data_IF_523407028467
#
_entry.id   IF_523407028467
#
_cell.length_a   1.000
_cell.length_b   1.000
_cell.length_c   1.000
_cell.angle_alpha   90.00
_cell.angle_beta   90.00
_cell.angle_gamma   90.00
#
_symmetry.space_group_name_H-M   'P 1'
#
loop_
_entity.id
_entity.type
_entity.pdbx_description
1 polymer ?
#
# COMPACT_ATOMS: atom_id res chain seq x y z
N UNK A 1 24.51 -9.80 -34.00
CA UNK A 1 23.89 -10.67 -33.58
C UNK A 1 23.16 -9.94 -32.29
N UNK A 2 21.48 -10.36 -32.22
CA UNK A 2 20.52 -9.69 -31.67
C UNK A 2 20.73 -10.06 -30.14
N UNK A 3 20.71 -9.17 -29.04
CA UNK A 3 20.94 -9.29 -27.92
C UNK A 3 18.98 -8.65 -27.56
N UNK A 4 18.47 -9.54 -27.84
CA UNK A 4 17.25 -9.26 -26.94
C UNK A 4 17.33 -9.96 -25.38
N UNK A 5 17.77 -8.87 -24.43
CA UNK A 5 16.89 -9.17 -23.60
C UNK A 5 15.13 -8.96 -23.10
N UNK A 6 14.81 -9.94 -23.32
CA UNK A 6 13.22 -10.07 -23.20
C UNK A 6 13.20 -9.34 -21.43
N UNK A 7 13.39 -8.18 -21.11
CA UNK A 7 12.85 -7.16 -20.10
C UNK A 7 11.48 -8.42 -19.37
N UNK A 8 11.85 -8.94 -18.57
CA UNK A 8 10.78 -9.65 -18.36
C UNK A 8 9.65 -8.69 -17.51
N UNK A 9 8.52 -8.76 -18.58
CA UNK A 9 7.65 -8.07 -17.83
C UNK A 9 6.86 -8.81 -17.08
N UNK A 10 6.77 -7.95 -15.37
CA UNK A 10 5.84 -9.11 -14.97
C UNK A 10 4.40 -8.12 -14.64
N UNK A 11 3.54 -8.69 -14.75
CA UNK A 11 2.37 -8.11 -14.74
C UNK A 11 1.42 -9.33 -13.37
N UNK A 12 0.99 -7.95 -12.43
CA UNK A 12 0.52 -8.47 -11.18
C UNK A 12 -0.63 -7.39 -11.12
N UNK A 13 -2.01 -8.13 -11.03
CA UNK A 13 -3.29 -8.03 -10.80
C UNK A 13 -3.55 -7.57 -9.70
N UNK A 14 -3.73 -5.97 -9.08
CA UNK A 14 -3.78 -5.38 -7.97
C UNK A 14 -5.23 -5.54 -7.75
N UNK A 15 -5.60 -5.77 -6.50
CA UNK A 15 -7.09 -5.38 -6.05
C UNK A 15 -7.67 -4.24 -6.18
N UNK A 16 -6.63 -2.96 -5.84
CA UNK A 16 -6.93 -1.52 -6.07
C UNK A 16 -5.70 -0.78 -7.00
N UNK A 17 -5.56 -0.92 -8.00
CA UNK A 17 -4.12 -0.76 -8.62
C UNK A 17 -3.73 1.09 -8.51
N UNK A 18 -4.60 1.84 -8.36
CA UNK A 18 -4.94 3.02 -7.83
C UNK A 18 -3.91 3.53 -6.19
N UNK A 19 -4.28 3.02 -5.49
CA UNK A 19 -3.39 3.23 -4.05
C UNK A 19 -2.22 2.20 -4.54
N UNK A 20 -1.61 1.54 -5.56
CA UNK A 20 -0.50 0.54 -5.61
C UNK A 20 0.66 1.85 -5.38
N UNK A 21 0.67 3.09 -6.43
CA UNK A 21 1.87 3.46 -6.39
C UNK A 21 2.73 4.57 -4.91
N UNK A 22 1.63 4.94 -4.17
CA UNK A 22 2.38 5.05 -2.47
C UNK A 22 2.93 3.86 -2.31
N UNK A 23 2.10 2.67 -2.08
CA UNK A 23 2.66 1.26 -1.56
C UNK A 23 4.08 0.59 -1.91
N UNK A 24 4.32 1.13 -3.19
CA UNK A 24 5.61 0.73 -4.19
C UNK A 24 6.44 1.70 -3.38
N UNK A 25 6.11 3.06 -3.11
CA UNK A 25 7.00 3.85 -3.56
C UNK A 25 7.85 3.30 -1.49
N UNK A 26 6.97 2.98 -0.45
CA UNK A 26 6.99 2.89 0.65
C UNK A 26 7.91 0.80 0.62
N UNK A 27 7.79 0.38 -0.66
CA UNK A 27 8.65 -0.66 -0.44
C UNK A 27 10.00 -0.25 -0.57
N UNK A 28 10.28 0.50 -1.35
CA UNK A 28 11.51 0.88 -1.85
C UNK A 28 12.11 2.14 -0.92
N UNK A 29 11.13 2.64 -0.27
CA UNK A 29 12.55 3.54 0.90
C UNK A 29 12.04 3.10 2.50
N UNK A 30 11.26 2.22 2.42
CA UNK A 30 10.49 2.11 4.09
C UNK A 30 10.45 3.34 4.57
N UNK A 31 9.78 4.57 4.05
CA UNK A 31 9.01 5.47 4.83
C UNK A 31 7.50 5.55 5.64
N UNK A 32 7.28 5.08 6.32
CA UNK A 32 6.42 4.67 7.16
C UNK A 32 5.35 5.80 7.20
N UNK A 33 6.43 7.11 7.44
CA UNK A 33 5.53 8.01 7.85
C UNK A 33 4.30 8.82 6.76
N UNK A 34 5.52 8.77 5.35
CA UNK A 34 5.03 8.95 3.84
C UNK A 34 3.92 8.54 3.97
N UNK A 35 3.94 7.34 3.70
CA UNK A 35 3.26 5.89 3.00
C UNK A 35 1.43 6.61 4.00
N UNK A 36 1.65 6.38 5.62
CA UNK A 36 0.75 7.05 6.57
C UNK A 36 -0.16 8.38 5.49
N UNK A 37 0.58 9.10 5.28
CA UNK A 37 0.28 10.37 5.12
C UNK A 37 -0.79 10.46 3.74
N UNK A 38 -0.62 9.12 3.03
CA UNK A 38 -0.96 9.20 1.55
C UNK A 38 -2.48 8.50 2.21
N UNK A 39 -2.82 8.07 2.99
CA UNK A 39 -4.14 7.29 3.29
C UNK A 39 -5.00 8.28 3.64
N UNK A 40 -6.35 8.20 3.40
CA UNK A 40 -7.50 8.75 3.81
C UNK A 40 -8.52 7.75 3.97
N UNK A 41 -9.79 8.29 4.58
CA UNK A 41 -11.11 7.48 4.64
C UNK A 41 -11.42 7.07 3.19
N UNK A 42 -11.17 8.00 2.30
CA UNK A 42 -11.66 6.91 1.26
C UNK A 42 -11.00 5.90 0.58
N UNK A 43 -9.94 6.31 0.70
CA UNK A 43 -8.95 5.03 -0.12
C UNK A 43 -8.69 3.71 0.98
N UNK A 44 -8.30 3.99 2.55
CA UNK A 44 -7.99 3.45 3.08
C UNK A 44 -7.93 2.04 3.48
N UNK A 45 -9.21 1.67 2.67
CA UNK A 45 -9.78 -0.02 2.52
C UNK A 45 -9.15 -0.36 1.23
N UNK A 46 -9.08 0.36 0.57
CA UNK A 46 -8.50 0.16 -1.17
C UNK A 46 -7.16 -0.42 -0.80
N UNK A 47 -6.37 0.77 -0.22
CA UNK A 47 -4.91 0.07 0.49
C UNK A 47 -4.33 -1.40 1.36
N UNK A 48 -5.75 -1.32 2.30
CA UNK A 48 -5.40 -2.47 3.17
C UNK A 48 -5.79 -3.81 2.07
N UNK A 49 -6.27 -3.61 1.23
CA UNK A 49 -6.87 -4.67 0.04
C UNK A 49 -5.24 -5.09 -0.43
N UNK A 50 -4.56 -4.04 -1.00
CA UNK A 50 -3.38 -4.35 -1.83
C UNK A 50 -2.52 -5.14 -0.76
N UNK A 51 -2.30 -4.61 0.79
CA UNK A 51 -1.14 -5.26 1.39
C UNK A 51 -1.76 -6.30 2.18
N UNK A 52 -3.16 -6.48 1.80
CA UNK A 52 -3.44 -8.20 2.01
C UNK A 52 -3.11 -9.25 1.22
N UNK A 53 -3.58 -8.71 -0.21
CA UNK A 53 -3.50 -9.26 -1.29
C UNK A 53 -2.10 -9.98 -1.42
N UNK A 54 -1.04 -8.91 -1.60
CA UNK A 54 0.23 -8.96 -1.71
C UNK A 54 1.20 -9.83 -0.41
N UNK A 55 0.58 -9.82 0.62
CA UNK A 55 1.19 -10.81 1.55
C UNK A 55 1.95 -9.80 2.59
N UNK A 56 1.83 -8.21 2.20
CA UNK A 56 2.86 -7.94 2.95
C UNK A 56 2.92 -8.54 4.58
N UNK A 57 4.31 -7.87 5.14
CA UNK A 57 4.66 -8.12 6.58
C UNK A 57 3.78 -7.68 7.83
N UNK A 58 4.28 -7.72 9.09
CA UNK A 58 3.56 -7.20 10.16
C UNK A 58 3.68 -5.41 10.08
N UNK A 59 4.80 -5.25 9.63
CA UNK A 59 4.92 -3.23 9.84
C UNK A 59 4.52 -2.57 8.85
N UNK A 60 3.95 -3.50 7.44
CA UNK A 60 2.65 -2.58 6.56
C UNK A 60 1.39 -2.47 7.22
N UNK A 61 1.32 -3.81 8.09
CA UNK A 61 -0.38 -4.09 8.29
C UNK A 61 0.09 -2.92 9.69
N UNK A 62 0.88 -2.87 10.38
CA UNK A 62 0.51 -2.21 11.42
C UNK A 62 1.01 -0.87 11.28
N UNK A 63 1.25 0.04 10.08
CA UNK A 63 0.95 1.59 9.35
C UNK A 63 -0.77 1.44 9.64
N UNK A 64 -1.01 0.09 8.67
CA UNK A 64 -2.80 1.00 8.05
C UNK A 64 -3.54 0.63 9.61
N UNK A 65 -3.52 -0.15 10.23
CA UNK A 65 -3.62 0.13 11.52
C UNK A 65 -4.16 0.85 12.39
N UNK A 66 -2.68 1.58 12.54
CA UNK A 66 -2.51 2.80 13.04
C UNK A 66 -3.30 3.74 12.41
N UNK A 67 -3.44 3.51 11.11
CA UNK A 67 -4.33 5.11 10.74
C UNK A 67 -5.67 4.54 10.78
N UNK A 68 -6.16 3.06 10.96
CA UNK A 68 -7.44 2.86 11.48
C UNK A 68 -8.14 3.21 12.35
N UNK A 69 -7.09 3.29 13.47
CA UNK A 69 -7.59 3.54 14.98
C UNK A 69 -7.02 4.98 15.21
N UNK A 70 -6.41 5.53 14.92
CA UNK A 70 -6.29 7.54 14.87
C UNK A 70 -7.40 7.93 13.76
N UNK A 71 -7.71 7.58 12.73
CA UNK A 71 -8.31 8.74 11.54
C UNK A 71 -9.84 7.77 11.26
N UNK A 72 -10.27 6.83 11.74
CA UNK A 72 -11.57 6.27 11.22
C UNK A 72 -12.06 6.02 12.58
N UNK A 73 -11.32 4.71 13.77
CA UNK A 73 -12.41 4.84 14.89
C UNK A 73 -12.50 5.87 15.62
N UNK A 74 -11.26 6.75 15.85
CA UNK A 74 -11.10 7.97 17.01
C UNK A 74 -12.35 9.17 16.82
N UNK A 75 -12.68 9.20 15.30
CA UNK A 75 -13.41 10.33 14.37
C UNK A 75 -14.74 9.69 14.85
N UNK A 76 -15.07 8.48 14.54
CA UNK A 76 -16.73 7.78 15.07
C UNK A 76 -17.07 8.26 16.13
N UNK A 77 -16.34 8.27 17.52
CA UNK A 77 -16.60 8.53 18.77
C UNK A 77 -16.59 10.21 19.06
N UNK A 78 -16.49 11.17 18.22
CA UNK A 78 -16.57 12.58 18.35
C UNK A 78 -17.81 13.21 17.95
#
# INVERSE_FOLDING_TARGET
>A
ASQSSDDSLIVINLPSPETFAPLLEYLYTGNDEKWYDTMDRNNYYDVWLNVDFLGLGKEARAICFAYYQNEILESEET
#
